data_IF_641238509455
#
_entry.id   IF_641238509455
#
_cell.length_a   1.000
_cell.length_b   1.000
_cell.length_c   1.000
_cell.angle_alpha   90.00
_cell.angle_beta   90.00
_cell.angle_gamma   90.00
#
_symmetry.space_group_name_H-M   'P 1'
#
loop_
_entity.id
_entity.type
_entity.pdbx_description
1 polymer ?
#
# COMPACT_ATOMS: atom_id res chain seq x y z
N UNK A 1 -9.37 -22.10 -12.36
CA UNK A 1 -9.20 -20.89 -11.60
C UNK A 1 -9.87 -21.04 -10.53
N UNK A 2 -9.13 -20.53 -9.33
CA UNK A 2 -10.02 -20.67 -8.13
C UNK A 2 -10.52 -19.37 -7.63
N UNK A 3 -11.33 -19.38 -6.89
CA UNK A 3 -12.19 -17.73 -6.28
C UNK A 3 -11.01 -16.80 -6.28
N UNK A 4 -10.06 -16.99 -6.20
CA UNK A 4 -9.49 -15.52 -5.46
C UNK A 4 -8.95 -15.17 -7.24
N UNK A 5 -8.14 -15.80 -8.01
CA UNK A 5 -8.37 -15.78 -8.91
C UNK A 5 -9.16 -15.17 -9.84
N UNK A 6 -10.00 -15.36 -10.04
CA UNK A 6 -11.41 -15.16 -10.74
C UNK A 6 -11.91 -13.63 -10.02
N UNK A 7 -11.84 -13.42 -8.68
CA UNK A 7 -11.86 -11.76 -7.82
C UNK A 7 -10.69 -11.06 -8.54
N UNK A 8 -9.05 -11.80 -8.47
CA UNK A 8 -8.03 -10.75 -9.24
C UNK A 8 -8.31 -10.54 -10.79
N UNK A 9 -9.01 -11.15 -11.45
CA UNK A 9 -9.01 -11.52 -12.82
C UNK A 9 -9.13 -10.03 -13.74
N UNK A 10 -10.48 -9.46 -13.01
CA UNK A 10 -10.25 -8.22 -13.82
C UNK A 10 -9.26 -6.64 -13.13
N UNK A 11 -8.72 -7.14 -12.18
CA UNK A 11 -7.07 -6.07 -11.86
C UNK A 11 -6.15 -6.25 -12.14
N UNK A 12 -5.62 -8.22 -12.73
CA UNK A 12 -5.05 -8.46 -13.48
C UNK A 12 -4.47 -7.65 -15.08
N UNK A 13 -5.64 -7.40 -15.55
CA UNK A 13 -5.82 -6.83 -16.53
C UNK A 13 -5.48 -5.58 -16.47
N UNK A 14 -6.56 -4.97 -15.81
CA UNK A 14 -6.30 -3.38 -15.52
C UNK A 14 -4.60 -3.24 -14.95
N UNK A 15 -4.37 -3.81 -14.35
CA UNK A 15 -2.68 -3.34 -13.83
C UNK A 15 -2.13 -4.00 -15.38
N UNK A 16 -1.75 -4.86 -16.24
CA UNK A 16 -1.18 -5.23 -16.88
C UNK A 16 -1.40 -4.34 -18.12
N UNK A 17 -2.70 -3.77 -18.67
CA UNK A 17 -2.80 -3.27 -19.56
C UNK A 17 -2.55 -1.68 -19.26
N UNK A 18 -2.30 -1.02 -17.63
CA UNK A 18 -1.42 -0.10 -17.54
C UNK A 18 -0.14 0.24 -17.83
N UNK A 19 0.64 -1.30 -17.69
CA UNK A 19 2.08 -1.07 -17.45
C UNK A 19 2.19 -1.54 -18.56
N UNK A 20 1.75 -1.88 -19.62
CA UNK A 20 1.37 -2.19 -21.52
C UNK A 20 1.62 -0.30 -21.84
N UNK A 21 0.47 0.30 -21.30
CA UNK A 21 0.22 1.45 -21.95
C UNK A 21 1.11 2.42 -21.76
N UNK A 22 1.69 2.52 -20.24
CA UNK A 22 2.77 2.91 -19.95
C UNK A 22 3.91 2.98 -20.67
N UNK A 23 4.45 2.07 -20.53
CA UNK A 23 5.59 1.40 -21.25
C UNK A 23 5.23 1.80 -22.91
N UNK A 24 4.90 1.20 -23.45
CA UNK A 24 4.40 1.55 -24.85
C UNK A 24 4.30 3.39 -25.41
N UNK A 25 4.14 3.96 -24.22
CA UNK A 25 3.64 5.71 -24.19
C UNK A 25 5.23 6.07 -23.88
N UNK A 26 5.69 5.57 -22.99
CA UNK A 26 7.22 5.89 -22.96
C UNK A 26 8.66 5.48 -24.09
N UNK A 27 8.23 4.60 -24.49
CA UNK A 27 8.76 4.09 -26.12
C UNK A 27 8.57 4.99 -27.13
N UNK A 28 7.11 5.37 -27.16
CA UNK A 28 6.64 6.36 -28.35
C UNK A 28 7.31 7.80 -28.34
N UNK A 29 8.04 8.09 -27.18
CA UNK A 29 8.81 9.30 -27.03
C UNK A 29 10.48 9.10 -26.78
N UNK A 30 10.48 7.66 -27.34
CA UNK A 30 12.19 7.31 -27.45
C UNK A 30 12.61 6.77 -26.74
N UNK A 31 12.42 6.19 -25.11
CA UNK A 31 12.66 5.54 -24.44
C UNK A 31 12.68 4.45 -24.91
N UNK A 32 14.11 3.44 -24.84
CA UNK A 32 14.33 2.20 -25.30
C UNK A 32 13.05 0.93 -24.54
N UNK A 33 12.46 0.31 -25.23
CA UNK A 33 11.42 -0.65 -24.54
C UNK A 33 12.10 -1.93 -23.81
N UNK A 34 13.22 -1.95 -24.05
CA UNK A 34 13.70 -2.93 -23.29
C UNK A 34 14.73 -2.64 -21.66
N UNK A 35 14.28 -1.08 -21.72
CA UNK A 35 15.34 -0.59 -20.40
C UNK A 35 14.59 -0.82 -19.50
N UNK A 36 15.26 -1.06 -18.20
CA UNK A 36 14.27 -1.37 -16.78
C UNK A 36 14.15 -0.02 -16.43
N UNK A 37 14.83 1.11 -16.80
CA UNK A 37 14.45 2.95 -16.33
C UNK A 37 12.96 2.66 -17.07
N UNK A 38 12.97 2.32 -18.31
CA UNK A 38 11.30 2.36 -19.32
C UNK A 38 10.13 1.52 -18.38
N UNK A 39 10.42 0.22 -17.95
CA UNK A 39 9.53 -0.13 -17.02
C UNK A 39 9.41 -0.08 -15.75
N UNK A 40 10.31 0.61 -15.04
CA UNK A 40 10.31 1.63 -14.04
C UNK A 40 9.69 2.22 -13.65
N UNK A 41 9.95 3.52 -15.12
CA UNK A 41 8.46 4.36 -14.53
C UNK A 41 7.50 4.29 -14.92
N UNK A 42 6.92 2.82 -16.02
CA UNK A 42 5.74 2.63 -16.13
C UNK A 42 5.09 2.21 -14.91
N UNK A 43 6.17 1.63 -13.88
CA UNK A 43 5.52 0.97 -13.03
C UNK A 43 4.94 2.34 -11.50
N UNK A 44 5.79 3.34 -11.45
CA UNK A 44 5.74 4.93 -11.61
C UNK A 44 4.31 5.40 -11.89
N UNK A 45 4.07 5.10 -13.51
CA UNK A 45 2.93 6.11 -13.96
C UNK A 45 1.77 4.92 -13.02
N UNK A 46 1.92 4.10 -12.97
CA UNK A 46 1.13 2.76 -12.91
C UNK A 46 0.18 3.33 -11.44
N UNK A 47 1.28 3.42 -10.26
CA UNK A 47 1.10 3.62 -9.18
C UNK A 47 0.32 5.58 -8.83
N UNK A 48 0.68 6.61 -10.11
CA UNK A 48 0.13 7.56 -9.90
C UNK A 48 -1.42 7.53 -10.31
N UNK A 49 -1.50 6.84 -10.98
CA UNK A 49 -3.07 6.83 -11.86
C UNK A 49 -4.00 6.29 -10.92
N UNK A 50 -3.40 5.14 -10.28
CA UNK A 50 -4.24 4.89 -9.69
C UNK A 50 -4.47 5.14 -7.81
N UNK A 51 -3.87 5.82 -7.57
CA UNK A 51 -3.76 7.02 -6.44
C UNK A 51 -4.47 8.61 -6.49
N UNK A 52 -4.02 8.65 -7.82
CA UNK A 52 -4.52 10.08 -8.64
C UNK A 52 -6.37 9.71 -8.60
N UNK A 53 -6.62 8.63 -9.02
CA UNK A 53 -8.29 7.85 -9.08
C UNK A 53 -8.41 7.53 -7.82
N UNK A 54 -7.88 7.84 -6.65
CA UNK A 54 -8.43 7.46 -5.17
C UNK A 54 -8.55 8.51 -4.36
N UNK A 55 -7.96 9.55 -4.98
CA UNK A 55 -8.02 10.92 -3.63
C UNK A 55 -9.38 11.81 -3.42
N UNK A 56 -10.14 10.98 -4.07
CA UNK A 56 -11.73 11.80 -3.34
C UNK A 56 -12.02 10.96 -2.77
N UNK A 57 -11.90 9.54 -2.55
CA UNK A 57 -11.88 8.37 -1.46
C UNK A 57 -11.23 9.02 -0.34
N UNK A 58 -9.78 8.88 -0.64
CA UNK A 58 -8.84 9.56 0.28
C UNK A 58 -9.55 10.59 1.28
N UNK A 59 -9.85 12.07 0.59
CA UNK A 59 -10.37 13.16 1.19
C UNK A 59 -11.70 12.59 2.20
N UNK A 60 -12.89 11.51 1.97
CA UNK A 60 -13.87 10.81 2.44
C UNK A 60 -12.79 10.60 3.56
N UNK A 61 -11.87 9.80 3.47
CA UNK A 61 -11.62 8.99 5.07
C UNK A 61 -10.80 10.09 5.42
N UNK A 62 -10.17 10.88 5.26
CA UNK A 62 -9.74 12.04 6.20
C UNK A 62 -10.83 12.77 6.85
N UNK A 63 -11.57 13.27 6.31
CA UNK A 63 -12.64 13.52 7.25
C UNK A 63 -13.32 12.38 8.11
N UNK A 64 -13.06 11.24 7.62
CA UNK A 64 -13.19 10.33 8.88
C UNK A 64 -12.73 10.51 10.12
N UNK A 65 -11.77 10.00 9.63
CA UNK A 65 -10.66 10.06 10.63
C UNK A 65 -10.84 11.97 11.31
N UNK A 66 -11.01 13.06 11.23
CA UNK A 66 -11.62 14.25 11.69
C UNK A 66 -12.53 13.71 12.70
N UNK A 67 -13.82 13.52 12.10
CA UNK A 67 -15.00 13.26 13.37
C UNK A 67 -14.79 12.06 14.22
N UNK A 68 -14.15 11.21 13.65
CA UNK A 68 -13.58 9.89 14.73
C UNK A 68 -12.89 10.94 16.19
N UNK A 69 -12.03 11.95 15.52
CA UNK A 69 -11.15 12.74 16.63
C UNK A 69 -11.71 13.40 17.07
N UNK A 70 -12.92 14.13 16.70
CA UNK A 70 -14.19 14.80 17.40
C UNK A 70 -15.03 14.11 18.51
N UNK A 71 -14.95 12.61 18.43
CA UNK A 71 -15.62 11.91 18.90
C UNK A 71 -14.86 11.32 20.14
N UNK A 72 -13.88 11.46 20.39
CA UNK A 72 -12.59 10.68 21.22
C UNK A 72 -13.04 11.38 23.26
N UNK A 73 -13.47 12.91 22.92
CA UNK A 73 -14.17 13.07 24.21
C UNK A 73 -15.17 12.05 24.97
N UNK A 74 -15.98 11.99 24.06
CA UNK A 74 -17.73 11.44 24.48
C UNK A 74 -17.15 9.69 24.51
N UNK A 75 -15.88 9.15 23.47
CA UNK A 75 -15.41 7.58 24.17
C UNK A 75 -14.65 7.60 24.92
N UNK A 76 -14.09 8.42 26.02
CA UNK A 76 -13.42 8.85 26.85
C UNK A 76 -14.70 8.72 28.47
N UNK A 77 -15.27 9.55 28.22
CA UNK A 77 -16.32 9.52 29.31
C UNK A 77 -17.15 7.87 29.24
N UNK A 78 -17.45 7.10 27.87
CA UNK A 78 -17.71 6.29 28.11
C UNK A 78 -16.89 5.04 28.66
N UNK A 79 -15.85 5.27 28.52
CA UNK A 79 -14.20 4.23 29.37
C UNK A 79 -14.56 4.69 30.22
N UNK A 80 -14.63 5.61 31.31
CA UNK A 80 -14.58 6.30 32.77
C UNK A 80 -16.17 5.62 32.88
N UNK A 81 -17.20 5.44 32.21
CA UNK A 81 -18.22 4.52 32.69
C UNK A 81 -18.48 3.54 33.50
N UNK A 82 -17.21 2.42 32.33
CA UNK A 82 -17.29 1.15 32.99
C UNK A 82 -16.12 0.89 33.25
N UNK A 83 -14.88 1.74 33.90
CA UNK A 83 -13.75 1.61 34.30
C UNK A 83 -14.16 0.87 35.83
N UNK A 84 -13.38 -0.41 35.40
CA UNK A 84 -13.37 -1.27 37.00
C UNK A 84 -14.17 -2.31 36.77
N UNK A 85 -15.14 -2.18 35.41
CA UNK A 85 -16.19 -3.77 35.47
C UNK A 85 -15.31 -4.36 34.47
N UNK A 86 -15.34 -5.52 34.65
CA UNK A 86 -14.59 -6.69 34.18
C UNK A 86 -15.58 -8.12 33.76
N UNK A 87 -17.05 -7.91 34.22
CA UNK A 87 -17.53 -8.49 34.24
C UNK A 87 -18.20 -8.82 32.31
N UNK A 88 -18.57 -10.11 31.52
CA UNK A 88 -18.64 -10.54 30.50
C UNK A 88 -20.22 -9.19 30.02
N UNK A 89 -20.71 -9.37 30.62
CA UNK A 89 -22.43 -8.10 30.30
C UNK A 89 -21.80 -6.65 30.12
N UNK A 90 -21.28 -6.23 30.89
CA UNK A 90 -20.60 -4.86 31.20
C UNK A 90 -19.50 -4.62 29.84
N UNK A 91 -18.90 -5.53 29.15
CA UNK A 91 -17.87 -5.35 28.19
C UNK A 91 -18.73 -5.29 26.98
N UNK A 92 -19.80 -6.60 27.03
CA UNK A 92 -21.16 -6.21 25.89
C UNK A 92 -21.68 -4.95 26.30
N UNK A 93 -22.20 -4.51 26.94
CA UNK A 93 -23.09 -3.00 26.97
C UNK A 93 -22.10 -1.86 26.65
N UNK A 94 -20.66 -2.04 26.89
CA UNK A 94 -19.61 -0.70 27.19
C UNK A 94 -19.58 -0.88 25.19
N UNK A 95 -19.27 -2.55 24.58
CA UNK A 95 -19.42 -2.86 22.94
C UNK A 95 -20.22 -1.38 22.61
N UNK A 96 -21.57 -2.03 22.54
CA UNK A 96 -22.78 -1.81 22.63
C UNK A 96 -22.95 -0.23 22.42
N UNK A 97 -22.09 0.57 23.44
CA UNK A 97 -23.32 1.88 23.72
C UNK A 97 -21.93 2.68 22.80
N UNK A 98 -20.58 2.65 22.51
CA UNK A 98 -19.47 2.17 21.64
C UNK A 98 -19.90 2.24 20.30
N UNK A 99 -21.10 1.05 19.80
CA UNK A 99 -21.36 1.17 18.30
C UNK A 99 -22.28 2.27 18.07
N UNK A 100 -23.10 2.17 18.93
CA UNK A 100 -24.28 3.50 19.11
C UNK A 100 -23.72 4.89 18.88
N UNK A 101 -22.97 5.30 19.76
CA UNK A 101 -22.15 6.56 19.82
C UNK A 101 -21.52 6.46 18.42
N UNK A 102 -20.79 5.50 17.74
CA UNK A 102 -20.16 5.91 16.48
C UNK A 102 -21.06 6.16 15.47
N UNK A 103 -22.32 5.55 15.42
CA UNK A 103 -23.75 5.37 14.75
C UNK A 103 -24.12 7.01 15.00
N UNK A 104 -24.62 7.36 16.26
CA UNK A 104 -24.95 8.79 16.33
C UNK A 104 -24.12 9.90 16.00
N UNK A 105 -22.87 9.65 15.60
CA UNK A 105 -21.84 10.95 15.24
C UNK A 105 -21.68 10.36 13.71
N UNK A 106 -22.23 9.37 13.41
CA UNK A 106 -22.21 9.20 11.56
C UNK A 106 -20.93 8.77 11.31
N UNK A 107 -20.04 8.08 12.03
CA UNK A 107 -18.53 7.60 11.63
C UNK A 107 -18.86 6.05 12.42
N UNK A 108 -17.92 5.62 11.46
CA UNK A 108 -17.50 3.84 11.68
C UNK A 108 -15.65 3.86 11.57
N UNK A 109 -15.20 3.09 12.56
CA UNK A 109 -14.00 2.83 12.54
C UNK A 109 -13.32 1.73 11.56
N UNK A 110 -14.38 1.24 10.76
CA UNK A 110 -13.91 0.25 9.50
C UNK A 110 -13.63 1.10 8.21
N UNK A 111 -14.40 2.43 8.25
CA UNK A 111 -14.38 3.41 6.98
C UNK A 111 -12.74 4.13 7.20
N UNK A 112 -12.26 3.90 8.62
CA UNK A 112 -10.68 3.96 8.39
C UNK A 112 -10.00 3.03 7.57
N UNK A 113 -9.69 1.84 7.30
CA UNK A 113 -9.07 0.88 6.27
C UNK A 113 -9.60 0.62 5.21
N UNK A 114 -10.46 1.83 4.71
CA UNK A 114 -10.86 1.43 3.25
C UNK A 114 -9.92 1.78 2.05
N UNK A 115 -8.91 2.90 2.40
CA UNK A 115 -8.34 2.84 1.00
C UNK A 115 -7.23 1.16 1.34
N UNK A 116 -6.67 1.19 2.17
CA UNK A 116 -5.77 -0.42 2.16
C UNK A 116 -6.83 -1.63 1.56
N UNK A 117 -7.90 -1.61 1.72
CA UNK A 117 -8.74 -2.56 0.95
C UNK A 117 -8.65 -2.38 0.03
N UNK A 118 -9.10 -1.43 -0.55
CA UNK A 118 -9.07 -0.77 -2.41
C UNK A 118 -7.72 -1.26 -2.90
N UNK A 119 -6.64 -1.08 -1.92
CA UNK A 119 -5.12 -1.20 -2.55
C UNK A 119 -5.23 -2.75 -2.94
N UNK A 120 -5.72 -3.51 -2.05
CA UNK A 120 -4.95 -4.98 -1.73
C UNK A 120 -5.16 -5.49 -3.21
N UNK A 121 -6.19 -5.20 -3.60
CA UNK A 121 -6.34 -6.14 -5.09
C UNK A 121 -5.65 -5.70 -6.05
N UNK A 122 -5.12 -4.66 -6.25
CA UNK A 122 -4.09 -3.96 -7.27
C UNK A 122 -2.89 -4.57 -6.80
N UNK A 123 -2.19 -4.72 -5.60
CA UNK A 123 -1.04 -5.14 -5.13
C UNK A 123 -0.75 -6.69 -5.27
N UNK A 124 -2.02 -7.18 -5.21
CA UNK A 124 -1.73 -8.83 -5.50
C UNK A 124 -2.00 -9.18 -6.61
N UNK A 125 -3.00 -8.35 -7.58
CA UNK A 125 -2.58 -8.24 -9.02
C UNK A 125 -1.08 -8.47 -9.76
N UNK A 126 -0.87 -7.38 -9.15
CA UNK A 126 1.03 -7.19 -9.41
C UNK A 126 1.88 -8.22 -9.08
N UNK A 127 1.54 -8.12 -7.85
CA UNK A 127 2.09 -9.00 -7.44
C UNK A 127 2.62 -11.01 -8.05
N UNK A 128 1.17 -11.81 -7.72
CA UNK A 128 0.99 -11.98 -9.08
C UNK A 128 1.74 -12.40 -10.21
N UNK A 129 1.48 -10.80 -10.84
CA UNK A 129 1.75 -10.79 -12.13
C UNK A 129 3.14 -11.43 -12.57
N UNK A 130 4.52 -10.01 -11.66
CA UNK A 130 5.82 -10.34 -11.82
C UNK A 130 6.61 -11.36 -11.12
N UNK A 131 5.71 -12.41 -9.89
CA UNK A 131 6.07 -13.07 -9.40
C UNK A 131 5.94 -14.10 -10.44
N UNK A 132 5.31 -14.05 -11.34
CA UNK A 132 5.29 -15.52 -12.59
C UNK A 132 5.54 -14.92 -13.80
N UNK A 133 6.29 -13.60 -13.93
CA UNK A 133 6.91 -12.96 -15.67
C UNK A 133 7.55 -13.99 -16.21
N UNK A 134 8.89 -14.24 -15.30
CA UNK A 134 9.68 -15.18 -15.57
C UNK A 134 9.54 -16.28 -16.56
N UNK A 135 8.49 -17.01 -15.44
CA UNK A 135 8.05 -18.46 -16.24
C UNK A 135 6.89 -18.09 -17.24
N UNK A 136 6.43 -17.15 -17.35
CA UNK A 136 5.39 -17.01 -18.55
C UNK A 136 6.71 -16.61 -19.69
N UNK A 137 7.66 -15.60 -19.57
CA UNK A 137 8.71 -15.17 -20.41
C UNK A 137 9.25 -16.40 -21.40
N UNK A 138 9.43 -17.55 -20.51
CA UNK A 138 10.52 -18.68 -20.63
C UNK A 138 8.94 -19.63 -21.81
N UNK A 139 7.83 -19.56 -21.58
CA UNK A 139 7.09 -19.91 -22.50
C UNK A 139 6.39 -19.33 -23.77
N UNK A 140 6.87 -18.15 -23.78
CA UNK A 140 6.55 -17.08 -24.88
C UNK A 140 4.65 -17.01 -24.24
N UNK A 141 4.30 -16.38 -23.31
CA UNK A 141 3.32 -16.40 -22.98
C UNK A 141 2.47 -14.86 -22.52
N UNK A 142 1.73 -14.22 -23.01
CA UNK A 142 0.89 -13.06 -23.13
C UNK A 142 0.50 -12.84 -21.36
N UNK A 143 0.64 -11.69 -20.27
CA UNK A 143 0.35 -11.98 -19.01
C UNK A 143 -0.86 -10.28 -18.89
N UNK A 144 -2.01 -10.83 -19.00
CA UNK A 144 -2.97 -10.26 -19.09
C UNK A 144 -3.07 -9.31 -20.16
N UNK A 145 -3.05 -7.93 -20.40
CA UNK A 145 -2.83 -7.35 -21.40
C UNK A 145 -1.33 -7.19 -22.15
N UNK A 146 -0.35 -7.07 -21.20
CA UNK A 146 0.93 -7.20 -21.67
C UNK A 146 1.40 -8.41 -22.95
N UNK A 147 1.76 -8.13 -23.84
CA UNK A 147 2.11 -9.11 -25.20
C UNK A 147 3.23 -10.27 -24.70
N UNK A 148 3.60 -10.96 -25.28
CA UNK A 148 4.40 -12.22 -25.46
C UNK A 148 6.14 -11.25 -25.41
N UNK A 149 6.19 -10.44 -26.22
CA UNK A 149 7.35 -9.75 -26.61
C UNK A 149 7.48 -8.70 -25.20
N UNK A 150 6.29 -7.88 -24.50
CA UNK A 150 6.41 -7.10 -23.14
C UNK A 150 6.70 -7.65 -22.48
N UNK A 151 6.11 -8.67 -22.05
CA UNK A 151 6.76 -9.65 -20.82
C UNK A 151 7.77 -10.29 -21.04
N UNK A 152 8.60 -10.82 -22.25
CA UNK A 152 10.32 -11.19 -22.13
C UNK A 152 10.91 -9.84 -21.99
N UNK A 153 10.51 -8.75 -22.55
CA UNK A 153 11.69 -7.10 -22.08
C UNK A 153 11.59 -7.25 -21.21
N UNK A 154 10.38 -7.29 -20.17
CA UNK A 154 10.35 -6.87 -18.95
C UNK A 154 11.09 -8.01 -17.71
N UNK A 155 10.81 -8.82 -18.02
CA UNK A 155 11.91 -9.75 -17.48
C UNK A 155 13.36 -10.20 -17.61
N UNK A 156 14.20 -9.66 -18.90
CA UNK A 156 15.22 -9.34 -19.10
C UNK A 156 16.02 -7.77 -18.72
N UNK A 157 14.74 -7.10 -17.74
CA UNK A 157 15.05 -5.68 -17.61
C UNK A 157 15.57 -5.55 -16.19
N UNK A 158 16.98 -4.96 -16.92
CA UNK A 158 18.07 -4.37 -15.49
C UNK A 158 17.76 -3.11 -14.81
N UNK A 159 17.85 -2.77 -13.82
CA UNK A 159 18.23 -1.66 -13.03
C UNK A 159 19.54 -1.80 -12.21
N UNK A 160 20.64 -0.97 -12.46
CA UNK A 160 21.47 -0.97 -11.47
C UNK A 160 22.28 -2.13 -11.13
N UNK A 161 21.85 -3.05 -12.69
CA UNK A 161 22.51 -4.72 -12.66
C UNK A 161 21.13 -5.47 -12.29
N UNK A 162 20.30 -5.24 -11.05
CA UNK A 162 19.39 -6.12 -10.56
C UNK A 162 18.27 -6.51 -11.90
N UNK A 163 17.43 -7.85 -12.17
CA UNK A 163 16.23 -7.67 -13.19
C UNK A 163 15.13 -7.06 -12.18
N UNK A 164 14.61 -6.53 -12.64
CA UNK A 164 13.05 -6.21 -12.58
C UNK A 164 12.21 -7.33 -11.73
N UNK A 165 12.42 -8.17 -12.43
CA UNK A 165 11.46 -9.93 -12.09
C UNK A 165 12.09 -10.53 -10.80
N UNK A 166 13.51 -10.37 -10.50
CA UNK A 166 14.35 -10.67 -9.63
C UNK A 166 14.08 -10.18 -7.96
N UNK A 167 14.06 -11.36 -7.27
CA UNK A 167 13.80 -11.25 -5.96
C UNK A 167 14.87 -11.52 -4.82
N UNK A 168 15.24 -11.38 -3.67
CA UNK A 168 16.14 -11.63 -2.29
C UNK A 168 16.17 -13.31 -2.43
N UNK A 169 15.34 -13.91 -2.56
CA UNK A 169 15.04 -15.59 -3.12
C UNK A 169 15.06 -16.29 -3.96
N UNK A 170 14.33 -15.41 -4.86
CA UNK A 170 14.36 -16.14 -6.16
C UNK A 170 15.53 -15.27 -7.20
N UNK A 171 16.95 -15.41 -7.07
CA UNK A 171 17.49 -15.20 -8.45
C UNK A 171 17.12 -14.29 -9.73
N UNK A 172 17.05 -13.31 -10.15
CA UNK A 172 17.11 -13.70 -12.15
C UNK A 172 18.62 -13.61 -12.64
N UNK A 173 18.38 -13.30 -14.21
CA UNK A 173 19.79 -13.47 -14.86
C UNK A 173 20.67 -12.69 -15.07
N UNK A 174 21.04 -12.06 -13.99
CA UNK A 174 21.83 -10.79 -13.28
C UNK A 174 22.59 -10.92 -12.62
N UNK A 175 23.52 -9.83 -11.70
CA UNK A 175 24.43 -9.96 -10.68
C UNK A 175 23.86 -10.30 -9.31
N UNK A 176 23.56 -11.72 -9.09
CA UNK A 176 23.06 -11.37 -7.79
C UNK A 176 23.38 -10.40 -6.54
N UNK A 177 24.90 -9.88 -6.16
CA UNK A 177 25.30 -8.79 -5.31
C UNK A 177 24.43 -7.18 -5.88
N UNK A 178 23.77 -7.21 -7.34
CA UNK A 178 23.38 -5.92 -7.62
C UNK A 178 21.67 -6.30 -6.85
N UNK A 179 21.15 -7.47 -6.98
CA UNK A 179 19.77 -7.89 -6.59
C UNK A 179 19.64 -7.55 -4.99
N UNK A 180 20.64 -8.15 -4.28
CA UNK A 180 20.86 -7.59 -3.00
C UNK A 180 21.24 -6.44 -2.25
N UNK A 181 21.35 -5.86 -2.78
CA UNK A 181 22.22 -4.49 -2.60
C UNK A 181 20.84 -3.22 -2.84
N UNK A 182 20.31 -3.31 -3.91
CA UNK A 182 18.89 -2.86 -4.42
C UNK A 182 18.20 -3.29 -3.78
N UNK A 183 17.28 -4.59 -3.80
CA UNK A 183 16.03 -4.78 -2.35
C UNK A 183 16.51 -4.52 -1.12
N UNK A 184 17.83 -4.61 -0.93
CA UNK A 184 18.27 -4.48 0.57
C UNK A 184 17.71 -2.80 0.85
N UNK A 185 18.11 -2.08 0.57
CA UNK A 185 18.55 -0.37 0.02
C UNK A 185 16.59 0.05 -0.48
N UNK A 186 16.21 -0.70 -0.64
CA UNK A 186 14.42 -0.36 -1.41
C UNK A 186 13.73 -0.80 -0.20
N UNK A 187 13.56 -2.02 0.59
CA UNK A 187 13.04 -2.72 2.06
C UNK A 187 13.32 -1.02 2.94
N UNK A 188 15.13 -1.15 3.28
CA UNK A 188 15.35 0.10 3.93
C UNK A 188 14.54 1.14 3.55
N UNK A 189 14.37 1.69 2.63
CA UNK A 189 13.91 2.86 2.45
C UNK A 189 12.19 3.00 2.24
N UNK A 190 11.07 1.58 2.14
CA UNK A 190 10.19 1.57 2.20
C UNK A 190 9.37 1.78 3.42
N UNK A 191 10.24 1.23 4.30
CA UNK A 191 10.12 0.52 5.96
C UNK A 191 10.51 2.23 7.23
N UNK A 192 11.53 2.55 6.23
CA UNK A 192 12.12 3.84 6.78
C UNK A 192 10.28 5.23 6.76
N UNK A 193 10.24 5.42 5.32
CA UNK A 193 9.20 5.59 5.01
C UNK A 193 7.68 5.39 5.41
N UNK A 194 7.63 4.24 5.35
CA UNK A 194 6.08 3.65 6.17
C UNK A 194 6.36 4.05 7.46
N UNK A 195 7.22 3.67 8.58
CA UNK A 195 7.14 3.94 9.47
C UNK A 195 7.18 5.65 9.82
N UNK A 196 7.94 6.20 9.17
CA UNK A 196 7.85 7.88 9.38
C UNK A 196 6.42 8.26 9.77
N UNK A 197 5.87 8.01 7.83
CA UNK A 197 4.06 8.04 7.87
C UNK A 197 3.48 7.40 8.71
N UNK A 198 3.71 6.17 9.29
CA UNK A 198 2.90 6.18 10.63
C UNK A 198 3.01 6.90 11.93
N UNK A 199 3.95 7.27 12.15
CA UNK A 199 3.95 7.95 12.86
C UNK A 199 3.83 9.40 12.98
N UNK A 200 3.72 10.20 11.22
CA UNK A 200 2.67 11.06 11.55
C UNK A 200 1.17 11.16 11.66
N UNK A 201 1.02 10.09 11.57
CA UNK A 201 -0.35 10.10 11.27
C UNK A 201 -0.90 9.79 12.89
N UNK A 202 -0.25 8.68 14.03
CA UNK A 202 0.14 8.36 15.20
C UNK A 202 -0.02 9.81 15.85
N UNK A 203 1.18 10.81 15.57
CA UNK A 203 1.46 12.05 16.40
C UNK A 203 0.10 13.05 16.07
N UNK A 204 -0.65 12.89 15.19
CA UNK A 204 -2.01 13.70 15.00
C UNK A 204 -3.02 12.70 15.92
N UNK A 205 -3.12 11.90 16.23
CA UNK A 205 -3.99 11.37 17.20
C UNK A 205 -3.70 11.60 18.81
N UNK A 206 -2.14 12.46 19.03
CA UNK A 206 -2.12 12.12 20.25
C UNK A 206 -2.17 13.57 21.01
N UNK A 207 -2.61 14.57 20.03
CA UNK A 207 -2.71 16.19 21.02
C UNK A 207 -3.41 16.42 21.69
N UNK A 208 -3.59 16.07 23.00
CA UNK A 208 -4.72 15.81 24.18
C UNK A 208 -3.92 15.25 25.10
N UNK A 209 -4.51 15.47 26.36
CA UNK A 209 -4.16 14.53 27.65
C UNK A 209 -3.96 12.57 26.84
N UNK A 210 -3.22 12.08 27.38
CA UNK A 210 -2.58 11.41 26.32
C UNK A 210 -2.96 9.67 27.27
N UNK A 211 -4.84 9.64 26.73
CA UNK A 211 -5.63 8.74 27.36
C UNK A 211 -5.32 8.10 26.20
N UNK A 212 -5.63 6.36 26.21
CA UNK A 212 -5.12 5.01 25.45
C UNK A 212 -6.60 5.22 25.07
N UNK A 213 -7.08 6.19 23.55
CA UNK A 213 -7.98 5.94 22.87
C UNK A 213 -8.09 4.31 22.08
N UNK A 214 -9.75 3.89 21.99
CA UNK A 214 -9.90 2.96 21.42
C UNK A 214 -9.21 2.37 20.67
N UNK A 215 -8.72 3.37 19.18
CA UNK A 215 -7.88 3.13 18.14
C UNK A 215 -6.58 3.03 18.20
N UNK A 216 -5.63 3.43 19.37
CA UNK A 216 -4.13 3.73 19.27
C UNK A 216 -4.17 2.12 19.52
N UNK A 217 -4.75 0.80 20.06
CA UNK A 217 -4.13 -0.54 20.57
C UNK A 217 -3.94 -0.70 18.80
N UNK A 218 -4.67 -1.31 18.01
CA UNK A 218 -4.93 -1.26 16.56
C UNK A 218 -3.89 -0.58 16.02
N UNK A 219 -3.32 0.65 15.65
CA UNK A 219 -2.37 1.33 15.41
C UNK A 219 -1.02 1.19 15.87
N UNK A 220 -1.13 1.05 17.44
CA UNK A 220 0.49 0.59 17.40
C UNK A 220 0.36 -0.75 16.98
N UNK A 221 -0.14 -2.01 16.78
CA UNK A 221 -0.13 -2.77 15.99
C UNK A 221 0.46 -3.08 14.86
N UNK A 222 -0.33 -1.82 14.51
CA UNK A 222 -0.13 -1.55 12.81
C UNK A 222 1.11 -1.19 12.52
N UNK A 223 1.92 -0.39 13.62
CA UNK A 223 3.20 0.26 13.59
C UNK A 223 4.26 -0.63 13.52
N UNK A 224 4.19 -1.69 14.10
CA UNK A 224 5.04 -2.52 14.71
C UNK A 224 5.23 -3.97 13.98
N UNK A 225 4.05 -4.37 13.48
CA UNK A 225 3.90 -5.25 12.30
C UNK A 225 4.19 -4.97 10.98
N UNK A 226 3.77 -4.19 10.38
CA UNK A 226 4.51 -3.16 8.78
C UNK A 226 5.85 -3.36 8.92
N UNK A 227 6.45 -3.08 9.95
CA UNK A 227 8.18 -3.44 8.94
C UNK A 227 8.54 -4.91 9.72
N UNK A 228 7.65 -6.03 10.18
CA UNK A 228 8.34 -6.74 10.20
C UNK A 228 7.42 -7.82 8.72
N UNK A 229 6.45 -7.62 8.46
CA UNK A 229 5.72 -7.37 6.74
C UNK A 229 6.70 -7.23 5.68
N UNK A 230 7.53 -5.97 6.13
CA UNK A 230 8.15 -5.76 5.03
C UNK A 230 9.57 -6.22 4.61
N UNK A 231 10.22 -6.56 5.91
CA UNK A 231 11.49 -7.26 6.42
C UNK A 231 11.39 -8.71 5.40
N UNK A 232 9.84 -9.47 5.80
CA UNK A 232 9.90 -11.01 5.39
C UNK A 232 9.17 -10.51 3.95
N UNK A 233 8.36 -9.45 3.56
CA UNK A 233 7.90 -9.61 2.54
C UNK A 233 9.07 -9.17 1.30
N UNK A 234 9.66 -8.15 1.66
CA UNK A 234 10.48 -7.96 1.05
C UNK A 234 11.57 -8.80 0.41
N UNK A 235 12.02 -9.98 1.43
CA UNK A 235 13.06 -11.52 0.47
C UNK A 235 12.31 -11.97 -0.34
N UNK A 236 10.50 -11.52 -0.34
CA UNK A 236 9.94 -12.41 -1.38
C UNK A 236 9.43 -11.34 -2.47
N UNK A 237 9.84 -10.43 -2.76
CA UNK A 237 9.16 -9.51 -3.44
C UNK A 237 9.96 -8.90 -4.82
N UNK A 238 9.29 -9.19 -6.18
CA UNK A 238 10.33 -8.68 -7.01
C UNK A 238 10.18 -7.31 -7.28
N UNK A 239 11.74 -7.11 -7.54
CA UNK A 239 12.46 -5.38 -7.42
C UNK A 239 10.69 -4.53 -8.43
N UNK A 240 10.22 -5.09 -8.83
CA UNK A 240 9.27 -4.09 -9.60
C UNK A 240 7.97 -4.10 -8.43
N UNK A 241 7.44 -4.59 -7.37
CA UNK A 241 6.96 -4.76 -6.35
C UNK A 241 7.51 -3.82 -5.40
N UNK A 242 9.00 -3.75 -5.03
CA UNK A 242 9.42 -3.17 -4.82
C UNK A 242 9.09 -1.55 -4.60
N UNK A 243 9.11 -1.35 -6.24
CA UNK A 243 9.27 -0.24 -6.87
C UNK A 243 7.69 0.36 -6.32
N UNK A 244 6.84 -0.37 -6.91
CA UNK A 244 5.31 -0.33 -6.75
C UNK A 244 5.41 0.46 -5.11
N UNK A 245 5.78 -0.56 -4.34
CA UNK A 245 5.44 -0.01 -2.76
C UNK A 245 6.64 1.03 -2.39
N UNK A 246 7.27 1.35 -2.96
CA UNK A 246 8.11 2.78 -2.68
C UNK A 246 7.52 4.07 -3.00
N UNK A 247 7.02 3.90 -4.38
CA UNK A 247 6.02 4.75 -4.82
C UNK A 247 4.92 5.36 -4.06
N UNK A 248 4.46 4.00 -4.06
CA UNK A 248 3.30 4.23 -3.05
C UNK A 248 3.48 4.79 -1.42
N UNK A 249 4.41 4.56 -0.90
CA UNK A 249 4.96 5.23 0.22
C UNK A 249 5.28 6.95 0.29
N UNK A 250 5.79 6.75 -0.92
CA UNK A 250 6.26 8.67 -1.11
C UNK A 250 4.77 9.49 -1.23
N UNK A 251 3.96 8.68 -2.04
CA UNK A 251 2.67 9.41 -2.31
C UNK A 251 2.48 9.55 -1.06
N UNK A 252 2.23 8.32 -0.58
CA UNK A 252 1.04 8.44 0.94
C UNK A 252 1.31 9.65 1.83
N UNK A 253 2.92 9.67 1.80
CA UNK A 253 3.88 10.68 2.62
C UNK A 253 3.39 12.28 1.85
N UNK A 254 3.54 12.40 0.86
CA UNK A 254 3.18 13.68 -0.07
C UNK A 254 2.01 13.87 0.01
N UNK A 255 0.93 12.94 0.01
CA UNK A 255 -0.56 13.35 0.60
C UNK A 255 -0.88 13.42 2.06
N UNK A 256 -0.40 13.27 2.91
CA UNK A 256 -0.43 13.56 4.32
C UNK A 256 0.15 15.38 4.64
N UNK A 257 1.69 15.14 3.32
CA UNK A 257 1.83 16.50 4.04
C UNK A 257 1.18 17.96 3.32
N UNK A 258 0.56 17.34 1.71
CA UNK A 258 -0.86 18.47 1.40
C UNK A 258 -1.83 18.31 2.45
N UNK A 259 -2.32 17.46 2.71
CA UNK A 259 -3.58 17.40 4.18
C UNK A 259 -3.26 18.26 5.12
N UNK A 260 -1.89 18.67 5.50
CA UNK A 260 -1.81 19.88 6.56
C UNK A 260 -0.98 21.00 6.00
N UNK A 261 -0.53 21.44 4.75
CA UNK A 261 -0.40 22.45 4.52
C UNK A 261 -1.84 22.98 4.19
N UNK A 262 -2.75 22.50 3.63
CA UNK A 262 -3.59 23.34 3.41
C UNK A 262 -4.94 23.63 4.40
N UNK A 263 -4.31 23.03 5.83
CA UNK A 263 -4.98 23.66 7.45
C UNK A 263 -4.36 24.09 7.74
N UNK A 264 -2.85 24.78 7.62
CA UNK A 264 -1.79 25.48 8.28
C UNK A 264 -1.99 27.05 7.63
N UNK A 265 -2.40 26.87 6.02
CA UNK A 265 -2.14 28.15 5.41
C UNK A 265 -2.94 29.28 6.01
N UNK A 266 -2.87 30.62 5.30
CA UNK A 266 -3.40 31.45 5.82
C UNK A 266 -4.83 31.75 6.70
#
# INVERSE_FOLDING_TARGET
>A
MDLLGTILAPFKWLVSAMLAGFHDGFSAVGMPPASGWTWTLAIIGLVLVIRAALIPVFLKQVNVQQRMRRLQPDLKKLQEKYEGKTDPLSRQAMAQEQMALYKAHGTNPFSACLPLLIQMPFFFALFQMLSGISAAAGQGEAVGAMSPEQVAQFDESTIFGAPLSASLLHGGGGSQLSVWILSIAMILAMTASQLITQRQIMARSLSGEAVATPLMGPQKVLLYSLPVVFGVGGIVFPIGVLIYWTTTNLWTMGQQFAVRWDRMGP
#
